data_IF_148637702484
#
_entry.id   IF_148637702484
#
_cell.length_a   1.000
_cell.length_b   1.000
_cell.length_c   1.000
_cell.angle_alpha   90.00
_cell.angle_beta   90.00
_cell.angle_gamma   90.00
#
_symmetry.space_group_name_H-M   'P 1'
#
loop_
_entity.id
_entity.type
_entity.pdbx_description
1 polymer ?
#
# COMPACT_ATOMS: atom_id res chain seq x y z
N UNK A 1 69.93 -32.47 -10.31
CA UNK A 1 69.33 -32.71 -10.06
C UNK A 1 68.34 -31.57 -9.27
N UNK A 2 67.58 -30.41 -9.30
CA UNK A 2 67.49 -29.27 -8.44
C UNK A 2 66.09 -29.58 -7.96
N UNK A 3 66.03 -29.92 -6.33
CA UNK A 3 64.98 -30.05 -5.71
C UNK A 3 64.00 -28.45 -5.49
N UNK A 4 63.04 -28.30 -6.17
CA UNK A 4 61.98 -27.54 -6.43
C UNK A 4 61.31 -27.82 -5.29
N UNK A 5 61.25 -27.09 -4.23
CA UNK A 5 60.44 -27.12 -3.28
C UNK A 5 59.59 -25.77 -3.06
N UNK A 6 58.71 -25.56 -3.65
CA UNK A 6 57.55 -25.02 -3.85
C UNK A 6 56.95 -24.03 -3.05
N UNK A 7 57.67 -22.95 -2.43
CA UNK A 7 56.65 -22.56 -1.05
C UNK A 7 55.61 -22.19 -1.32
N UNK A 8 54.82 -22.55 -0.79
CA UNK A 8 52.93 -22.36 -0.43
C UNK A 8 53.11 -21.25 0.33
N UNK A 9 53.17 -19.67 -0.70
CA UNK A 9 53.76 -18.43 -0.17
C UNK A 9 51.91 -18.45 1.24
N UNK A 10 52.51 -17.93 2.17
CA UNK A 10 51.58 -17.28 2.95
C UNK A 10 49.79 -17.51 2.63
N UNK A 11 48.82 -18.25 3.72
CA UNK A 11 47.93 -17.98 3.49
C UNK A 11 47.49 -17.16 4.46
N UNK A 12 47.59 -15.74 4.78
CA UNK A 12 46.85 -15.12 5.58
C UNK A 12 45.73 -15.13 6.01
N UNK A 13 44.89 -15.99 6.91
CA UNK A 13 44.10 -16.68 6.55
C UNK A 13 42.93 -14.92 7.90
N UNK A 14 42.38 -14.88 7.66
CA UNK A 14 41.55 -14.17 8.93
C UNK A 14 41.50 -15.04 9.83
N UNK A 15 41.40 -13.97 11.20
CA UNK A 15 41.66 -14.37 12.55
C UNK A 15 39.84 -14.79 13.02
N UNK A 16 39.73 -15.52 14.02
CA UNK A 16 38.78 -15.67 14.66
C UNK A 16 38.04 -14.22 15.40
N UNK A 17 39.24 -13.60 15.71
CA UNK A 17 39.01 -12.78 16.59
C UNK A 17 38.40 -11.38 16.09
N UNK A 18 39.37 -12.04 14.80
CA UNK A 18 38.48 -10.50 13.74
C UNK A 18 36.91 -10.91 13.30
N UNK A 19 36.58 -11.93 12.85
CA UNK A 19 35.10 -12.32 13.04
C UNK A 19 34.22 -11.55 14.12
N UNK A 20 34.89 -12.18 15.14
CA UNK A 20 33.70 -11.95 16.07
C UNK A 20 33.36 -10.77 16.71
N UNK A 21 34.97 -9.81 16.70
CA UNK A 21 34.44 -8.27 16.25
C UNK A 21 33.77 -7.47 15.28
N UNK A 22 33.94 -8.16 14.18
CA UNK A 22 32.66 -7.35 13.27
C UNK A 22 31.56 -7.95 13.52
N UNK A 23 31.11 -9.40 13.99
CA UNK A 23 29.35 -9.24 14.45
C UNK A 23 29.07 -8.76 15.43
N UNK A 24 29.99 -8.62 16.54
CA UNK A 24 29.74 -8.43 18.22
C UNK A 24 29.06 -6.23 17.59
N UNK A 25 29.39 -5.64 16.38
CA UNK A 25 29.71 -4.35 16.22
C UNK A 25 27.81 -4.22 15.06
N UNK A 26 28.20 -5.43 13.98
CA UNK A 26 26.83 -5.57 13.56
C UNK A 26 25.46 -6.27 14.50
N UNK A 27 25.72 -6.64 15.69
CA UNK A 27 24.84 -6.66 16.27
C UNK A 27 24.31 -5.95 17.11
N UNK A 28 25.15 -4.78 17.21
CA UNK A 28 24.45 -3.35 18.02
C UNK A 28 24.18 -2.78 17.19
N UNK A 29 24.34 -2.44 15.82
CA UNK A 29 23.86 -1.65 14.98
C UNK A 29 22.40 -2.30 14.30
N UNK A 30 22.33 -3.64 14.50
CA UNK A 30 20.86 -4.20 13.98
C UNK A 30 20.04 -3.63 14.95
N UNK A 31 20.11 -4.09 16.60
CA UNK A 31 19.22 -3.81 17.41
C UNK A 31 18.84 -2.57 17.56
N UNK A 32 19.93 -1.81 16.76
CA UNK A 32 19.15 0.01 16.26
C UNK A 32 18.36 0.53 15.38
N UNK A 33 18.94 -0.53 14.46
CA UNK A 33 18.42 0.02 12.69
C UNK A 33 16.67 -0.83 12.65
N UNK A 34 16.73 -2.00 13.42
CA UNK A 34 15.44 -2.98 12.97
C UNK A 34 14.20 -1.97 13.47
N UNK A 35 14.03 -1.74 14.88
CA UNK A 35 13.04 -1.08 15.17
C UNK A 35 13.30 0.44 14.69
N UNK A 36 13.90 1.34 14.12
CA UNK A 36 13.51 2.37 13.28
C UNK A 36 13.29 2.14 12.04
N UNK A 37 13.52 1.12 11.77
CA UNK A 37 13.54 0.50 10.16
C UNK A 37 12.07 0.23 9.77
N UNK A 38 11.16 -0.25 11.08
CA UNK A 38 9.86 -1.17 10.67
C UNK A 38 9.16 0.13 11.56
N UNK A 39 9.13 0.98 12.10
CA UNK A 39 8.77 2.10 12.19
C UNK A 39 8.17 3.45 10.50
N UNK A 40 9.55 2.94 9.32
CA UNK A 40 9.79 3.79 8.58
C UNK A 40 8.86 2.82 7.99
N UNK A 41 8.39 1.39 7.55
CA UNK A 41 7.95 0.89 6.67
C UNK A 41 6.67 0.91 7.00
N UNK A 42 5.82 1.10 8.04
CA UNK A 42 4.72 1.45 9.09
C UNK A 42 4.33 2.93 7.97
N UNK A 43 5.26 3.84 8.11
CA UNK A 43 4.65 5.14 7.79
C UNK A 43 4.55 5.36 6.32
N UNK A 44 5.22 4.25 5.68
CA UNK A 44 5.51 4.55 4.17
C UNK A 44 4.12 3.93 3.64
N UNK A 45 3.98 2.77 4.21
CA UNK A 45 2.55 1.76 4.11
C UNK A 45 1.06 2.58 3.94
N UNK A 46 1.03 3.62 5.85
CA UNK A 46 0.57 4.21 5.09
C UNK A 46 -0.47 5.66 4.51
N UNK A 47 1.06 6.25 4.25
CA UNK A 47 1.21 6.94 2.70
C UNK A 47 0.85 6.46 1.58
N UNK A 48 1.32 4.95 1.17
CA UNK A 48 0.78 3.89 -0.17
C UNK A 48 -0.61 3.86 0.23
N UNK A 49 -1.12 3.90 1.28
CA UNK A 49 -2.83 3.80 1.68
C UNK A 49 -3.58 4.55 1.32
N UNK A 50 -3.27 5.80 1.71
CA UNK A 50 -3.71 6.98 1.46
C UNK A 50 -3.56 7.75 0.18
N UNK A 51 -2.64 6.93 -0.59
CA UNK A 51 -2.35 7.66 -2.43
C UNK A 51 -3.19 6.72 -2.79
N UNK A 52 -3.16 5.00 -2.43
CA UNK A 52 -4.49 4.09 -2.88
C UNK A 52 -6.05 5.00 -2.71
N UNK A 53 -6.26 5.94 -1.44
CA UNK A 53 -7.28 5.93 -1.64
C UNK A 53 -7.80 7.47 -2.41
N UNK A 54 -6.79 7.92 -2.36
CA UNK A 54 -6.78 9.40 -3.61
C UNK A 54 -7.35 8.97 -4.78
N UNK A 55 -6.23 8.00 -5.63
CA UNK A 55 -6.63 7.21 -6.65
C UNK A 55 -8.07 6.81 -6.89
N UNK A 56 -8.44 5.99 -5.99
CA UNK A 56 -9.88 5.52 -6.09
C UNK A 56 -11.14 6.64 -5.98
N UNK A 57 -10.72 7.67 -5.04
CA UNK A 57 -11.81 8.90 -4.86
C UNK A 57 -11.88 9.32 -6.26
N UNK A 58 -10.66 9.68 -6.96
CA UNK A 58 -10.72 10.29 -8.28
C UNK A 58 -11.69 9.53 -9.13
N UNK A 59 -11.16 7.81 -9.02
CA UNK A 59 -12.15 7.21 -9.84
C UNK A 59 -13.82 7.01 -9.41
N UNK A 60 -13.93 6.99 -8.32
CA UNK A 60 -15.68 7.01 -8.25
C UNK A 60 -16.09 8.38 -8.42
N UNK A 61 -15.46 9.56 -8.07
CA UNK A 61 -15.86 10.71 -8.36
C UNK A 61 -16.13 10.98 -9.85
N UNK A 62 -15.40 10.35 -11.07
CA UNK A 62 -15.72 10.75 -12.30
C UNK A 62 -17.03 9.56 -12.69
N UNK A 63 -17.06 8.33 -12.05
CA UNK A 63 -18.31 7.94 -12.14
C UNK A 63 -19.61 8.24 -11.58
N UNK A 64 -19.39 8.63 -10.46
CA UNK A 64 -20.17 9.60 -9.77
C UNK A 64 -20.69 10.36 -10.81
N UNK A 65 -20.06 11.44 -11.76
CA UNK A 65 -20.41 12.32 -12.18
C UNK A 65 -21.02 11.98 -13.67
N UNK A 66 -21.06 11.34 -14.16
CA UNK A 66 -20.71 10.91 -15.20
C UNK A 66 -22.67 9.96 -15.02
N UNK A 67 -22.72 9.40 -13.88
CA UNK A 67 -24.22 9.32 -13.63
C UNK A 67 -25.24 10.54 -13.04
N UNK A 68 -25.13 11.57 -12.89
CA UNK A 68 -25.17 12.84 -11.77
C UNK A 68 -26.33 13.15 -13.02
N UNK A 69 -26.06 12.76 -14.24
CA UNK A 69 -26.96 13.44 -15.57
C UNK A 69 -28.28 12.88 -15.87
N UNK A 70 -28.33 11.95 -15.39
CA UNK A 70 -29.60 10.47 -16.01
C UNK A 70 -30.22 10.82 -14.50
N UNK A 71 -29.65 10.01 -13.05
CA UNK A 71 -29.70 10.14 -11.88
C UNK A 71 -29.26 11.25 -10.82
N UNK A 72 -29.55 12.17 -11.25
CA UNK A 72 -29.13 13.58 -9.69
C UNK A 72 -29.76 13.51 -8.60
N UNK A 73 -30.53 11.90 -8.10
CA UNK A 73 -30.50 11.88 -6.75
C UNK A 73 -30.34 10.45 -6.27
N UNK A 74 -29.50 10.04 -7.24
CA UNK A 74 -28.79 8.84 -6.59
C UNK A 74 -27.68 9.02 -5.35
N UNK A 75 -27.94 8.20 -4.14
CA UNK A 75 -27.37 8.29 -2.86
C UNK A 75 -26.36 6.83 -2.94
N UNK A 76 -25.89 5.97 -4.23
CA UNK A 76 -24.95 5.41 -4.28
C UNK A 76 -24.85 5.36 -5.42
N UNK A 77 -23.74 4.94 -6.41
CA UNK A 77 -23.46 4.42 -7.98
C UNK A 77 -24.03 3.07 -8.15
N UNK A 78 -24.71 3.45 -9.46
CA UNK A 78 -25.50 2.85 -10.15
C UNK A 78 -25.00 1.53 -10.92
N UNK A 79 -26.00 0.75 -11.48
CA UNK A 79 -25.27 -0.19 -12.80
C UNK A 79 -26.37 0.28 -13.97
N UNK A 80 -26.14 -0.17 -15.48
CA UNK A 80 -26.67 -0.27 -16.35
C UNK A 80 -28.07 0.05 -16.25
N UNK A 81 -28.56 -0.71 -15.32
CA UNK A 81 -29.73 -0.98 -14.95
C UNK A 81 -30.21 0.02 -14.03
N UNK A 82 -30.13 0.82 -13.58
CA UNK A 82 -30.67 1.88 -12.44
C UNK A 82 -30.43 1.60 -11.24
N UNK A 83 -30.08 0.19 -10.83
CA UNK A 83 -30.28 0.01 -9.59
C UNK A 83 -28.67 0.00 -8.57
N UNK A 84 -28.67 0.03 -7.87
CA UNK A 84 -26.90 -0.17 -6.75
C UNK A 84 -26.35 -1.24 -7.06
N UNK A 85 -25.11 -0.58 -7.38
CA UNK A 85 -24.15 -1.67 -8.09
C UNK A 85 -23.77 -2.46 -6.65
N UNK A 86 -23.16 -3.75 -7.30
CA UNK A 86 -22.54 -4.42 -6.03
C UNK A 86 -21.35 -3.98 -5.98
N UNK A 87 -20.81 -4.16 -4.73
CA UNK A 87 -19.66 -3.68 -4.10
C UNK A 87 -18.37 -4.04 -5.03
N UNK A 88 -18.22 -5.66 -5.72
CA UNK A 88 -17.32 -5.77 -6.74
C UNK A 88 -17.54 -5.03 -7.99
N UNK A 89 -18.20 -5.08 -8.26
CA UNK A 89 -18.68 -4.18 -10.04
C UNK A 89 -18.05 -2.87 -9.14
N UNK A 90 -18.44 -2.31 -8.36
CA UNK A 90 -17.42 -0.86 -8.28
C UNK A 90 -15.76 -1.08 -8.57
N UNK A 91 -15.69 -2.38 -8.11
CA UNK A 91 -14.29 -2.60 -8.02
C UNK A 91 -13.37 -2.46 -9.37
N UNK A 92 -14.93 -3.25 -10.30
CA UNK A 92 -14.25 -3.55 -11.55
C UNK A 92 -13.90 -2.12 -12.11
N UNK A 93 -15.55 -1.21 -12.19
CA UNK A 93 -15.34 0.08 -12.82
C UNK A 93 -13.92 0.66 -12.86
N UNK A 94 -13.46 1.15 -11.03
CA UNK A 94 -12.44 1.72 -11.03
C UNK A 94 -11.29 1.32 -11.39
N UNK A 95 -11.08 -0.06 -11.36
CA UNK A 95 -10.24 -1.00 -12.21
C UNK A 95 -9.37 -0.31 -13.28
N UNK A 96 -10.97 -0.34 -14.25
CA UNK A 96 -10.75 0.70 -15.44
C UNK A 96 -10.54 2.21 -15.71
N UNK A 97 -10.70 2.81 -14.84
CA UNK A 97 -10.30 4.01 -15.19
C UNK A 97 -8.90 4.60 -13.94
N UNK A 98 -8.60 3.89 -13.11
CA UNK A 98 -7.27 3.68 -12.03
C UNK A 98 -6.30 3.16 -12.43
N UNK A 99 -6.46 1.67 -13.38
CA UNK A 99 -5.36 1.01 -13.56
C UNK A 99 -4.92 0.32 -12.32
N UNK A 100 -5.77 0.14 -11.36
CA UNK A 100 -5.00 -0.18 -9.92
C UNK A 100 -6.42 -1.41 -9.27
N UNK A 101 -6.13 -2.47 -8.93
CA UNK A 101 -7.13 -2.89 -8.32
C UNK A 101 -7.14 -2.94 -6.88
N UNK A 102 -8.70 -2.23 -6.70
CA UNK A 102 -9.20 -1.25 -4.91
C UNK A 102 -10.42 -2.42 -4.49
N UNK A 103 -9.72 -2.43 -3.44
CA UNK A 103 -10.77 -3.66 -2.51
C UNK A 103 -11.88 -2.64 -1.61
N UNK A 104 -12.94 -2.06 -2.22
CA UNK A 104 -14.17 -1.55 -1.44
C UNK A 104 -15.06 -2.59 -0.54
N UNK A 105 -14.72 -1.99 1.14
CA UNK A 105 -15.77 -2.65 1.93
C UNK A 105 -17.27 -2.41 1.61
N UNK A 106 -17.79 -1.43 0.92
CA UNK A 106 -19.33 -1.06 0.46
C UNK A 106 -19.02 0.04 -0.60
N UNK A 107 -20.40 0.24 -1.35
CA UNK A 107 -20.62 1.27 -2.57
C UNK A 107 -20.31 2.46 -2.06
N UNK A 108 -19.71 3.40 -2.11
CA UNK A 108 -19.51 4.38 -2.34
C UNK A 108 -20.96 5.06 -1.93
N UNK A 109 -20.77 5.78 -1.08
CA UNK A 109 -21.82 6.97 -0.91
C UNK A 109 -21.74 8.07 -2.03
N UNK A 110 -22.79 8.65 -2.74
CA UNK A 110 -22.30 10.04 -3.35
C UNK A 110 -23.83 10.88 -3.00
N UNK A 111 -23.76 12.24 -3.69
CA UNK A 111 -24.75 12.91 -3.23
C UNK A 111 -24.39 13.81 -4.73
N UNK A 112 -25.81 14.27 -5.31
CA UNK A 112 -25.24 15.27 -6.29
C UNK A 112 -24.20 15.36 -7.05
N UNK A 113 -23.71 14.04 -7.58
CA UNK A 113 -22.92 13.51 -8.53
C UNK A 113 -21.20 13.68 -7.84
N UNK A 114 -21.33 13.77 -6.34
CA UNK A 114 -19.95 14.21 -5.65
C UNK A 114 -19.85 12.88 -4.86
N UNK A 115 -18.76 12.31 -4.54
CA UNK A 115 -18.20 11.33 -3.21
C UNK A 115 -18.05 11.83 -1.90
N UNK A 116 -19.50 11.57 -1.37
CA UNK A 116 -19.29 11.68 -0.16
C UNK A 116 -18.48 11.07 1.13
N UNK A 117 -18.91 9.43 0.42
CA UNK A 117 -17.94 8.69 1.35
C UNK A 117 -17.29 7.34 1.09
N UNK A 118 -16.54 6.39 1.09
CA UNK A 118 -16.50 5.09 0.65
C UNK A 118 -15.23 5.05 1.79
N UNK A 119 -14.75 3.48 1.69
CA UNK A 119 -13.87 2.57 2.46
C UNK A 119 -13.38 1.39 2.04
N UNK A 120 -12.11 1.90 2.02
CA UNK A 120 -11.25 0.48 0.98
C UNK A 120 -10.21 0.10 2.07
N UNK A 121 -9.72 -1.27 1.60
CA UNK A 121 -8.74 -2.08 2.25
C UNK A 121 -7.64 -1.79 1.13
N UNK A 122 -6.53 -0.92 1.64
CA UNK A 122 -5.45 -0.87 1.28
C UNK A 122 -4.67 -1.82 0.88
N UNK A 123 -3.30 -1.37 0.64
CA UNK A 123 -2.26 -2.13 0.31
C UNK A 123 -1.31 -2.39 2.06
N UNK A 124 -1.11 -3.38 2.39
CA UNK A 124 -0.28 -3.00 3.75
C UNK A 124 -0.90 -3.25 4.87
N UNK A 125 -2.32 -4.11 4.93
CA UNK A 125 -2.76 -4.23 5.68
C UNK A 125 -4.10 -2.99 6.44
N UNK A 126 -3.72 -1.80 5.76
CA UNK A 126 -4.35 -0.81 6.07
C UNK A 126 -6.53 -0.48 5.63
N UNK A 127 -7.19 -0.15 6.29
CA UNK A 127 -8.22 0.29 5.55
C UNK A 127 -7.89 1.84 6.00
N UNK A 128 -8.49 2.48 4.71
CA UNK A 128 -8.86 4.02 4.60
C UNK A 128 -10.19 4.47 4.89
N UNK A 129 -10.78 5.07 5.11
CA UNK A 129 -11.98 5.64 5.38
C UNK A 129 -11.77 7.17 4.92
N UNK A 130 -12.79 7.40 3.41
CA UNK A 130 -13.00 8.55 3.48
C UNK A 130 -14.31 8.99 3.50
N UNK A 131 -14.15 10.41 4.42
CA UNK A 131 -15.56 10.88 4.40
C UNK A 131 -15.32 13.07 4.83
N UNK A 132 -16.52 13.66 3.93
CA UNK A 132 -16.37 14.41 4.04
C UNK A 132 -15.01 15.65 3.82
N UNK A 133 -14.54 14.88 2.85
CA UNK A 133 -12.90 15.54 2.84
C UNK A 133 -11.94 14.90 2.97
N UNK A 134 -11.67 14.06 4.41
CA UNK A 134 -10.57 13.47 5.10
C UNK A 134 -10.75 12.04 5.01
N UNK A 135 -9.64 11.84 4.95
CA UNK A 135 -8.79 10.39 4.68
C UNK A 135 -8.45 10.01 6.42
N UNK A 136 -9.13 9.07 7.07
CA UNK A 136 -8.78 8.31 8.18
C UNK A 136 -8.07 6.88 7.85
N UNK A 137 -7.06 6.37 8.13
CA UNK A 137 -6.29 5.56 8.01
C UNK A 137 -6.08 4.83 9.36
N UNK A 138 -6.51 3.32 8.94
CA UNK A 138 -6.37 2.62 10.58
C UNK A 138 -5.72 1.22 10.07
N UNK A 139 -4.96 0.81 10.84
CA UNK A 139 -4.64 -0.63 10.66
C UNK A 139 -5.07 -2.01 11.19
N UNK A 140 -5.45 -2.34 9.98
CA UNK A 140 -6.43 -4.06 9.87
C UNK A 140 -5.44 -4.79 10.68
N UNK A 141 -5.87 -5.28 12.17
CA UNK A 141 -5.42 -6.39 13.17
C UNK A 141 -5.09 -7.35 12.67
#
# INVERSE_FOLDING_TARGET
>A
MKKTMQKLKDKKGFTLVEVIVVLVILAILAAIAIPALTGYISKAQEKTATAEARTAFVAVQTLASDQFAEHPTATKLLNDNGTEMAVGDVAVAVEGLSGQNIAFTAVPVISSGKVNSFTITASGGYSVAYAGGKYTVTKIS
#
